data_IF_520878337290
#
_entry.id   IF_520878337290
#
_cell.length_a   1.000
_cell.length_b   1.000
_cell.length_c   1.000
_cell.angle_alpha   90.00
_cell.angle_beta   90.00
_cell.angle_gamma   90.00
#
_symmetry.space_group_name_H-M   'P 1'
#
loop_
_entity.id
_entity.type
_entity.pdbx_description
1 polymer ?
#
# COMPACT_ATOMS: atom_id res chain seq x y z
N UNK A 1 5.88 -21.11 1.06
CA UNK A 1 6.78 -20.60 2.18
C UNK A 1 6.95 -19.58 3.02
N UNK A 2 6.26 -18.47 2.37
CA UNK A 2 5.68 -16.86 2.94
C UNK A 2 4.91 -17.49 4.02
N UNK A 3 3.87 -18.08 3.97
CA UNK A 3 3.02 -18.32 5.06
C UNK A 3 3.15 -19.14 6.10
N UNK A 4 4.52 -20.14 5.98
CA UNK A 4 4.77 -21.15 6.63
C UNK A 4 5.87 -20.84 6.97
N UNK A 5 6.98 -19.95 6.57
CA UNK A 5 8.11 -20.03 7.10
C UNK A 5 8.09 -18.52 7.81
N UNK A 6 7.57 -17.76 7.45
CA UNK A 6 7.06 -16.29 8.30
C UNK A 6 6.18 -15.97 9.20
N UNK A 7 5.15 -16.69 9.48
CA UNK A 7 3.81 -16.52 10.11
C UNK A 7 3.71 -17.55 10.98
N UNK A 8 4.72 -18.89 10.42
CA UNK A 8 4.50 -20.28 11.38
C UNK A 8 3.31 -20.89 11.29
N UNK A 9 2.61 -20.42 9.81
CA UNK A 9 1.02 -20.78 9.73
C UNK A 9 0.89 -21.89 8.59
N UNK A 10 1.07 -23.48 9.21
CA UNK A 10 0.59 -24.36 8.17
C UNK A 10 -1.14 -24.24 7.48
N UNK A 11 -0.47 -24.23 5.86
CA UNK A 11 -1.74 -24.31 5.54
C UNK A 11 -2.25 -25.98 5.78
N UNK A 12 -3.58 -26.02 5.84
CA UNK A 12 -4.42 -27.27 5.79
C UNK A 12 -5.03 -27.55 4.30
N UNK A 13 -4.98 -27.97 3.41
CA UNK A 13 -5.86 -28.50 2.15
C UNK A 13 -7.45 -28.60 2.21
N UNK A 14 -7.53 -29.92 3.84
CA UNK A 14 -8.81 -29.75 3.69
C UNK A 14 -9.67 -29.06 4.48
N UNK A 15 -9.02 -27.68 5.67
CA UNK A 15 -9.90 -26.78 6.22
C UNK A 15 -9.47 -25.62 5.90
N UNK A 16 -8.63 -24.97 4.59
CA UNK A 16 -8.05 -23.82 4.29
C UNK A 16 -8.55 -23.68 3.12
N UNK A 17 -9.15 -22.51 2.70
CA UNK A 17 -9.78 -22.22 1.27
C UNK A 17 -9.65 -20.33 1.01
N UNK A 18 -9.04 -20.15 0.24
CA UNK A 18 -8.68 -18.78 -0.42
C UNK A 18 -9.95 -18.14 -1.48
N UNK A 19 -10.20 -16.99 -0.93
CA UNK A 19 -11.19 -16.11 -1.97
C UNK A 19 -10.26 -15.24 -2.95
N UNK A 20 -10.25 -15.55 -4.26
CA UNK A 20 -9.52 -14.75 -5.29
C UNK A 20 -10.31 -14.01 -6.13
N UNK A 21 -10.13 -12.44 -6.22
CA UNK A 21 -10.91 -11.89 -6.68
C UNK A 21 -10.24 -10.87 -7.63
N UNK A 22 -8.48 -10.96 -7.26
CA UNK A 22 -7.45 -10.69 -8.12
C UNK A 22 -7.18 -10.85 -9.59
N UNK A 23 -7.04 -10.03 -10.23
CA UNK A 23 -6.92 -10.40 -11.92
C UNK A 23 -5.21 -11.19 -11.79
N UNK A 24 -5.83 -12.30 -12.29
CA UNK A 24 -4.67 -13.04 -12.69
C UNK A 24 -3.09 -12.94 -13.20
N UNK A 25 -3.79 -12.20 -14.19
CA UNK A 25 -2.55 -11.54 -14.94
C UNK A 25 -1.59 -10.54 -14.34
N UNK A 26 -2.00 -9.95 -12.85
CA UNK A 26 -1.04 -9.45 -12.23
C UNK A 26 -0.40 -10.38 -11.20
N UNK A 27 0.73 -10.01 -11.38
CA UNK A 27 1.60 -11.04 -10.11
C UNK A 27 0.69 -11.23 -9.04
N UNK A 28 0.58 -10.06 -8.00
CA UNK A 28 -0.44 -10.24 -7.20
C UNK A 28 -1.39 -11.31 -6.72
N UNK A 29 -2.28 -11.16 -7.99
CA UNK A 29 -3.31 -12.38 -8.35
C UNK A 29 -2.64 -13.49 -8.57
N UNK A 30 -1.88 -13.97 -9.46
CA UNK A 30 -1.47 -14.97 -10.41
C UNK A 30 -0.55 -15.42 -8.53
N UNK A 31 0.55 -14.80 -8.32
CA UNK A 31 1.31 -15.76 -7.12
C UNK A 31 0.63 -15.71 -5.92
N UNK A 32 -0.15 -14.96 -5.20
CA UNK A 32 -0.08 -15.03 -4.09
C UNK A 32 -1.19 -15.77 -3.59
N UNK A 33 -2.25 -15.51 -4.50
CA UNK A 33 -3.84 -16.27 -4.49
C UNK A 33 -3.70 -17.52 -5.40
N UNK A 34 -3.30 -17.45 -6.83
CA UNK A 34 -3.66 -18.65 -7.69
C UNK A 34 -2.29 -19.93 -7.51
N UNK A 35 -1.51 -19.15 -7.80
CA UNK A 35 0.12 -20.26 -7.72
C UNK A 35 -0.12 -20.54 -6.02
N UNK A 36 -0.47 -19.90 -4.70
CA UNK A 36 -0.36 -20.70 -3.62
C UNK A 36 -1.14 -21.59 -3.38
N UNK A 37 -2.43 -21.42 -3.94
CA UNK A 37 -3.47 -22.64 -3.75
C UNK A 37 -3.47 -23.84 -4.61
N UNK A 38 -2.46 -23.38 -5.83
CA UNK A 38 -2.39 -24.77 -6.50
C UNK A 38 -1.33 -25.47 -5.78
N UNK A 39 -0.07 -24.73 -5.34
CA UNK A 39 0.73 -25.31 -4.54
C UNK A 39 0.91 -25.93 -3.24
N UNK A 40 -0.08 -25.35 -2.77
CA UNK A 40 -0.56 -26.30 -1.20
C UNK A 40 -1.87 -26.86 -1.51
N UNK A 41 -2.33 -27.14 -2.36
CA UNK A 41 -3.64 -28.04 -2.35
C UNK A 41 -4.56 -27.58 -1.95
N UNK A 42 -4.95 -26.10 -1.43
CA UNK A 42 -6.08 -25.23 -0.83
C UNK A 42 -7.21 -24.88 -2.38
N UNK A 43 -8.37 -25.28 -1.96
CA UNK A 43 -9.08 -24.83 -2.26
C UNK A 43 -9.48 -23.36 -2.88
N UNK A 44 -10.35 -22.88 -3.87
CA UNK A 44 -10.45 -21.42 -4.26
C UNK A 44 -11.40 -21.44 -5.03
N UNK A 45 -12.20 -20.00 -3.73
CA UNK A 45 -13.25 -19.27 -4.56
C UNK A 45 -12.52 -18.25 -5.71
N UNK A 46 -13.08 -18.52 -7.84
CA UNK A 46 -12.45 -17.33 -8.08
C UNK A 46 -13.85 -16.73 -8.63
N UNK A 47 -13.63 -15.35 -8.24
CA UNK A 47 -14.07 -14.31 -8.85
C UNK A 47 -13.69 -13.35 -10.10
N UNK A 48 -14.43 -13.79 -10.77
CA UNK A 48 -14.14 -13.16 -12.13
C UNK A 48 -14.24 -11.28 -12.29
N UNK A 49 -15.21 -10.99 -11.26
CA UNK A 49 -15.61 -9.62 -10.89
C UNK A 49 -15.75 -9.45 -9.33
N UNK A 50 -15.48 -8.24 -9.25
CA UNK A 50 -15.69 -7.97 -7.43
C UNK A 50 -17.60 -7.85 -7.16
N UNK A 51 -17.62 -8.39 -6.34
CA UNK A 51 -19.21 -7.94 -5.81
C UNK A 51 -18.49 -8.37 -4.19
N UNK A 52 -19.22 -7.81 -3.49
CA UNK A 52 -19.04 -7.45 -1.66
C UNK A 52 -20.65 -8.68 -1.11
N UNK A 53 -21.40 -8.57 -2.06
CA UNK A 53 -22.60 -9.78 -1.59
C UNK A 53 -21.68 -11.15 -1.34
N UNK A 54 -21.28 -11.58 -2.88
CA UNK A 54 -20.76 -12.69 -3.48
C UNK A 54 -19.16 -13.23 -2.20
N UNK A 55 -18.68 -12.23 -2.06
CA UNK A 55 -17.57 -12.27 -1.11
C UNK A 55 -17.98 -13.10 0.67
N UNK A 56 -19.33 -12.19 1.18
CA UNK A 56 -19.97 -12.69 2.27
C UNK A 56 -20.02 -14.24 2.17
N UNK A 57 -20.72 -14.40 0.95
CA UNK A 57 -21.36 -15.54 0.88
C UNK A 57 -20.57 -16.67 0.52
N UNK A 58 -19.47 -16.28 -0.27
CA UNK A 58 -18.12 -17.27 0.00
C UNK A 58 -17.89 -17.88 1.60
N UNK A 59 -17.49 -16.93 2.23
CA UNK A 59 -16.89 -17.37 3.53
C UNK A 59 -17.71 -18.15 3.90
N UNK A 60 -19.16 -17.87 4.54
CA UNK A 60 -20.19 -18.82 4.80
C UNK A 60 -20.17 -20.07 4.58
N UNK A 61 -20.58 -20.00 3.26
CA UNK A 61 -20.51 -21.15 2.41
C UNK A 61 -19.32 -22.21 2.20
N UNK A 62 -18.33 -21.77 1.84
CA UNK A 62 -16.87 -22.52 1.87
C UNK A 62 -15.70 -22.36 2.87
N UNK A 63 -16.10 -21.92 4.33
CA UNK A 63 -15.15 -21.57 5.82
C UNK A 63 -13.99 -20.97 4.82
N UNK A 64 -14.39 -19.98 4.05
CA UNK A 64 -12.72 -19.15 3.25
C UNK A 64 -12.26 -18.05 4.39
N UNK A 65 -10.87 -18.32 4.59
CA UNK A 65 -10.13 -17.92 5.68
C UNK A 65 -8.83 -17.52 5.21
N UNK A 66 -8.39 -17.24 3.91
CA UNK A 66 -7.73 -16.22 3.22
C UNK A 66 -7.98 -15.43 2.24
N UNK A 67 -7.74 -13.89 2.68
CA UNK A 67 -8.40 -13.08 1.56
C UNK A 67 -7.59 -12.37 1.35
N UNK A 68 -7.14 -12.22 0.04
CA UNK A 68 -6.09 -10.80 -0.43
C UNK A 68 -7.17 -9.74 -1.44
N UNK A 69 -6.65 -8.34 -1.43
CA UNK A 69 -7.48 -7.43 -2.29
C UNK A 69 -6.48 -6.10 -2.20
N UNK A 70 -6.93 -5.97 -3.06
CA UNK A 70 -6.37 -4.19 -2.62
C UNK A 70 -7.29 -3.52 -1.93
N UNK A 71 -6.94 -2.15 -1.82
CA UNK A 71 -7.06 -1.21 -0.24
C UNK A 71 -9.02 -0.64 -0.92
N UNK A 72 -9.17 -0.55 -2.61
CA UNK A 72 -10.66 -0.24 -3.05
C UNK A 72 -11.37 -1.37 -3.16
N UNK A 73 -10.99 -2.76 -2.59
CA UNK A 73 -11.26 -3.72 -2.55
C UNK A 73 -12.03 -4.01 -1.49
N UNK A 74 -11.60 -3.46 -0.57
CA UNK A 74 -11.92 -3.50 1.49
C UNK A 74 -12.53 -2.63 1.63
N UNK A 75 -12.45 -1.29 1.15
CA UNK A 75 -13.31 -0.49 1.59
C UNK A 75 -14.86 -0.28 0.25
N UNK A 76 -14.81 -1.16 -0.12
CA UNK A 76 -16.17 -1.29 -1.07
C UNK A 76 -17.09 -2.80 0.08
N UNK A 77 -16.00 -3.62 0.14
CA UNK A 77 -16.79 -4.84 1.10
C UNK A 77 -17.19 -4.34 2.79
N UNK A 78 -16.44 -3.03 3.15
CA UNK A 78 -16.62 -2.68 4.51
C UNK A 78 -17.89 -2.03 4.33
N UNK A 79 -17.85 -0.71 3.30
CA UNK A 79 -19.56 -0.18 2.89
C UNK A 79 -20.56 -0.84 2.80
N UNK A 80 -20.52 -1.76 1.84
CA UNK A 80 -20.99 -2.68 1.38
C UNK A 80 -22.08 -3.99 2.96
N UNK A 81 -21.48 -3.07 4.55
CA UNK A 81 -21.87 -3.82 5.09
C UNK A 81 -21.88 -5.68 5.48
N UNK A 82 -21.50 -6.80 4.11
CA UNK A 82 -22.15 -7.84 4.28
C UNK A 82 -21.49 -9.00 5.05
N UNK A 83 -19.99 -8.09 5.53
CA UNK A 83 -19.42 -8.52 6.65
C UNK A 83 -20.19 -8.46 8.23
N UNK A 84 -20.58 -7.73 8.25
CA UNK A 84 -20.99 -7.80 9.60
C UNK A 84 -21.75 -8.80 9.99
N UNK A 85 -21.35 -9.40 11.62
CA UNK A 85 -22.43 -10.35 12.03
C UNK A 85 -21.71 -11.90 11.13
N UNK A 86 -20.73 -12.05 10.42
CA UNK A 86 -20.35 -13.28 10.03
C UNK A 86 -19.16 -13.95 10.64
N UNK A 87 -19.55 -15.24 11.15
CA UNK A 87 -18.21 -15.89 11.96
C UNK A 87 -17.09 -15.90 11.27
N UNK A 88 -15.85 -15.19 11.74
CA UNK A 88 -14.52 -15.14 10.81
C UNK A 88 -13.79 -15.57 12.10
N UNK A 89 -14.41 -16.35 12.87
CA UNK A 89 -13.52 -17.13 14.11
C UNK A 89 -12.20 -17.72 13.61
N UNK A 90 -12.30 -18.88 12.41
CA UNK A 90 -11.35 -19.27 11.92
C UNK A 90 -11.05 -18.42 10.76
N UNK A 91 -10.59 -17.07 10.53
CA UNK A 91 -9.80 -16.16 9.72
C UNK A 91 -8.26 -16.52 10.03
N UNK A 92 -7.15 -17.02 8.93
CA UNK A 92 -6.14 -16.97 9.13
C UNK A 92 -4.88 -15.81 8.57
N UNK A 93 -5.72 -15.39 7.90
CA UNK A 93 -5.39 -14.37 6.84
C UNK A 93 -5.67 -13.39 5.76
N UNK A 94 -5.79 -12.24 6.40
CA UNK A 94 -7.14 -10.93 5.43
C UNK A 94 -5.68 -10.00 5.42
N UNK A 95 -5.91 -9.52 4.23
CA UNK A 95 -5.01 -8.23 3.65
C UNK A 95 -4.93 -7.59 2.49
N UNK A 96 -4.08 -6.64 2.38
CA UNK A 96 -4.36 -5.57 1.71
C UNK A 96 -2.66 -5.60 0.78
N UNK A 97 -2.95 -5.23 -0.46
CA UNK A 97 -1.30 -4.39 -1.18
C UNK A 97 -1.57 -3.91 -2.65
N UNK A 98 -0.93 -3.80 -3.06
CA UNK A 98 -0.74 -3.68 -4.35
C UNK A 98 -0.84 -1.94 -4.43
N UNK A 99 -1.35 -1.38 -3.83
CA UNK A 99 -1.58 0.16 -3.31
C UNK A 99 -1.19 0.54 -2.05
N UNK A 100 -0.69 2.22 -1.60
CA UNK A 100 -1.01 2.39 -0.44
C UNK A 100 -2.07 2.23 0.30
N UNK A 101 -2.07 1.12 1.43
CA UNK A 101 -3.12 0.68 2.61
C UNK A 101 -3.14 2.42 3.21
N UNK A 102 -4.58 2.89 3.49
CA UNK A 102 -4.89 4.18 4.22
C UNK A 102 -4.90 2.80 5.70
N UNK A 103 -4.45 3.99 6.99
CA UNK A 103 -4.48 2.95 8.04
C UNK A 103 -5.56 3.51 8.73
N UNK A 104 -7.00 4.14 8.57
CA UNK A 104 -8.15 4.26 8.66
C UNK A 104 -8.61 3.06 7.99
N UNK A 105 -8.11 2.56 6.50
CA UNK A 105 -8.87 0.82 6.33
C UNK A 105 -8.40 -0.15 7.60
N UNK A 106 -7.10 0.14 7.68
CA UNK A 106 -6.28 -1.20 8.94
C UNK A 106 -7.40 -0.94 9.92
N UNK A 107 -7.51 0.08 10.25
CA UNK A 107 -8.63 0.04 11.70
C UNK A 107 -10.04 -0.31 11.83
N UNK A 108 -10.34 0.12 10.57
CA UNK A 108 -11.89 -0.45 10.02
C UNK A 108 -11.81 -1.58 10.00
N UNK A 109 -10.84 -2.37 9.31
CA UNK A 109 -10.97 -3.88 9.79
C UNK A 109 -10.29 -4.83 10.14
N UNK A 110 -9.90 -4.26 10.98
CA UNK A 110 -9.40 -5.04 12.28
C UNK A 110 -10.62 -4.67 13.75
N UNK A 111 -10.78 -3.71 13.73
CA UNK A 111 -12.46 -3.46 14.34
C UNK A 111 -13.44 -4.59 14.15
N UNK A 112 -13.86 -4.48 12.62
CA UNK A 112 -14.52 -5.63 12.47
C UNK A 112 -14.30 -7.38 12.11
N UNK A 113 -13.14 -7.40 12.14
CA UNK A 113 -12.38 -8.80 12.28
C UNK A 113 -12.88 -9.04 13.55
N UNK A 114 -12.26 -8.14 14.92
CA UNK A 114 -12.61 -8.22 15.99
C UNK A 114 -14.04 -8.60 16.58
N UNK A 115 -15.24 -7.65 16.08
CA UNK A 115 -16.35 -8.03 16.24
C UNK A 115 -17.22 -9.25 15.68
N UNK A 116 -16.65 -9.85 14.81
CA UNK A 116 -16.66 -11.39 14.00
C UNK A 116 -15.95 -12.51 14.52
N UNK A 117 -15.45 -12.26 15.66
CA UNK A 117 -14.84 -13.34 16.29
C UNK A 117 -13.16 -13.37 15.84
N UNK A 118 -12.63 -13.00 15.08
CA UNK A 118 -11.39 -13.44 13.86
C UNK A 118 -10.33 -13.27 15.30
N UNK A 119 -8.75 -14.01 15.07
CA UNK A 119 -7.99 -13.92 15.79
C UNK A 119 -6.89 -13.55 15.01
N UNK A 120 -6.76 -12.72 14.88
CA UNK A 120 -6.18 -11.81 13.25
C UNK A 120 -6.30 -10.69 13.26
N UNK A 121 -5.08 -9.76 12.67
CA UNK A 121 -5.31 -8.43 12.43
C UNK A 121 -5.30 -8.72 11.25
N UNK A 122 -5.69 -7.69 10.81
CA UNK A 122 -5.72 -7.10 8.55
C UNK A 122 -4.38 -6.69 8.23
N UNK A 123 -3.68 -7.22 7.67
CA UNK A 123 -2.49 -7.33 7.06
C UNK A 123 -2.03 -6.32 6.20
N UNK A 124 -1.25 -5.53 5.72
CA UNK A 124 -0.82 -4.75 4.69
C UNK A 124 0.57 -5.32 3.98
N UNK A 125 0.28 -5.47 2.57
CA UNK A 125 1.21 -6.55 1.84
C UNK A 125 2.50 -5.24 1.14
N UNK A 126 3.68 -5.37 0.97
CA UNK A 126 4.39 -4.79 -0.02
C UNK A 126 5.22 -5.83 -1.01
N UNK A 127 4.94 -5.36 -2.57
CA UNK A 127 5.60 -5.99 -3.18
C UNK A 127 5.49 -5.32 -4.98
N UNK A 128 6.28 -5.88 -5.76
CA UNK A 128 6.60 -5.27 -6.86
C UNK A 128 6.56 -6.86 -7.98
N UNK A 129 6.45 -6.17 -9.32
CA UNK A 129 6.39 -7.03 -10.36
C UNK A 129 7.95 -7.80 -10.63
N UNK A 130 8.81 -6.33 -9.96
CA UNK A 130 10.03 -7.21 -10.52
C UNK A 130 11.06 -8.42 -9.01
N UNK A 131 9.49 -8.29 -8.41
CA UNK A 131 10.33 -9.19 -7.51
C UNK A 131 9.07 -10.24 -7.66
N UNK A 132 8.47 -10.88 -8.34
CA UNK A 132 6.74 -11.38 -8.76
C UNK A 132 5.95 -10.82 -7.93
N UNK A 133 5.96 -10.66 -6.68
CA UNK A 133 5.34 -10.30 -6.16
C UNK A 133 4.99 -9.51 -4.65
N UNK A 134 5.21 -10.31 -3.66
CA UNK A 134 5.17 -9.57 -2.19
C UNK A 134 6.46 -9.99 -1.80
N UNK A 135 7.30 -8.75 -1.04
CA UNK A 135 8.19 -8.68 -0.48
C UNK A 135 8.21 -8.90 1.17
N UNK A 136 7.52 -7.85 1.23
CA UNK A 136 7.30 -8.00 3.00
C UNK A 136 5.83 -8.00 3.23
N UNK A 137 5.49 -7.94 4.59
CA UNK A 137 3.60 -7.93 5.35
C UNK A 137 4.14 -7.72 6.66
N UNK A 138 2.92 -7.16 6.94
CA UNK A 138 2.59 -7.05 8.38
C UNK A 138 2.37 -8.41 9.20
N UNK A 139 2.55 -8.71 10.64
CA UNK A 139 2.20 -9.72 11.24
C UNK A 139 1.24 -9.81 11.63
N UNK A 140 0.10 -11.02 11.11
CA UNK A 140 -1.36 -10.77 11.10
C UNK A 140 -1.70 -11.45 13.01
N UNK A 141 -0.34 -11.72 13.62
CA UNK A 141 -0.78 -11.88 15.32
C UNK A 141 -0.82 -10.40 15.88
N UNK A 142 -0.33 -9.09 15.45
CA UNK A 142 -0.40 -7.96 16.37
C UNK A 142 -1.16 -6.46 15.14
N UNK A 143 -1.22 -5.55 16.19
CA UNK A 143 -1.75 -4.67 15.56
C UNK A 143 -0.56 -3.79 14.41
N UNK A 144 -0.99 -3.61 13.40
CA UNK A 144 0.38 -3.05 12.31
C UNK A 144 0.16 -1.13 12.75
N UNK A 145 1.42 -0.94 12.78
CA UNK A 145 1.76 0.39 13.13
C UNK A 145 1.18 1.08 11.67
N UNK A 146 1.32 2.68 11.78
CA UNK A 146 0.82 3.54 10.85
C UNK A 146 1.88 3.32 9.60
N UNK A 147 1.71 3.56 8.44
CA UNK A 147 2.78 3.16 7.32
C UNK A 147 3.81 1.90 7.36
N UNK A 148 3.24 0.67 8.06
CA UNK A 148 4.27 0.21 8.20
C UNK A 148 3.69 -1.54 6.92
N UNK A 149 4.54 -1.58 6.10
CA UNK A 149 4.70 -2.32 5.57
C UNK A 149 5.16 -3.48 5.80
N UNK A 150 5.48 -4.16 7.15
CA UNK A 150 5.58 -5.22 7.64
C UNK A 150 7.21 -5.60 7.61
N UNK A 151 7.78 -6.73 7.80
CA UNK A 151 9.16 -7.53 7.90
C UNK A 151 9.34 -8.56 6.51
N UNK A 152 10.37 -7.96 5.92
CA UNK A 152 10.90 -8.96 4.42
C UNK A 152 10.24 -10.89 4.85
N UNK A 153 10.02 -10.79 3.70
CA UNK A 153 9.43 -12.29 3.60
C UNK A 153 10.99 -13.59 3.55
N UNK A 154 10.30 -14.87 3.78
CA UNK A 154 11.29 -15.65 3.71
C UNK A 154 12.53 -15.68 2.56
N UNK A 155 13.58 -15.75 3.19
CA UNK A 155 14.68 -15.50 2.18
C UNK A 155 14.69 -14.07 1.40
N UNK A 156 13.86 -13.02 1.81
CA UNK A 156 14.26 -11.66 1.29
C UNK A 156 14.97 -10.97 2.20
N UNK A 157 16.09 -10.15 1.41
CA UNK A 157 16.75 -9.12 2.34
C UNK A 157 16.27 -8.17 1.60
N UNK A 158 16.19 -6.78 2.73
CA UNK A 158 15.74 -5.55 2.54
C UNK A 158 16.72 -4.55 3.16
N UNK A 159 17.96 -3.72 2.81
CA UNK A 159 17.68 -2.46 3.17
C UNK A 159 17.40 -1.04 2.48
N UNK A 160 17.82 -0.22 3.31
CA UNK A 160 17.68 1.27 2.87
C UNK A 160 19.20 1.95 2.50
N UNK A 161 19.14 2.46 1.40
CA UNK A 161 20.45 2.96 0.91
C UNK A 161 20.37 4.61 0.51
N UNK A 162 20.84 5.73 0.78
CA UNK A 162 21.55 7.06 0.03
C UNK A 162 20.55 6.95 -1.37
N UNK A 163 19.47 8.04 -1.36
CA UNK A 163 19.29 7.80 -3.12
C UNK A 163 20.40 8.03 -3.83
N UNK A 164 20.19 7.12 -5.33
CA UNK A 164 21.39 7.47 -6.10
C UNK A 164 22.38 6.65 -6.04
N UNK A 165 22.64 5.97 -4.59
CA UNK A 165 23.64 5.35 -4.57
C UNK A 165 23.83 3.81 -4.14
N UNK A 166 24.83 3.11 -3.33
CA UNK A 166 24.83 1.97 -3.06
C UNK A 166 24.99 2.03 -1.42
N UNK A 167 25.33 3.59 -0.76
CA UNK A 167 25.59 2.97 0.55
C UNK A 167 24.38 3.08 1.42
N UNK A 168 24.68 1.94 2.20
CA UNK A 168 23.86 1.75 3.36
C UNK A 168 23.26 2.93 4.34
N UNK A 169 22.29 2.80 4.35
CA UNK A 169 21.64 4.04 5.72
C UNK A 169 21.03 3.09 7.07
N UNK A 170 21.45 3.64 8.19
CA UNK A 170 20.85 2.90 9.39
C UNK A 170 19.81 3.98 10.04
N UNK A 171 18.65 3.92 10.48
CA UNK A 171 17.53 4.18 10.97
C UNK A 171 17.47 5.79 10.39
N UNK A 172 17.44 5.50 9.13
CA UNK A 172 16.51 6.74 8.29
C UNK A 172 16.31 6.78 7.29
N UNK A 173 15.58 7.42 6.41
CA UNK A 173 14.90 7.24 5.74
C UNK A 173 15.72 7.21 4.20
N UNK A 174 15.52 6.12 3.58
CA UNK A 174 16.20 5.84 2.29
C UNK A 174 15.64 4.92 0.81
N UNK A 175 16.07 4.59 -0.24
CA UNK A 175 15.89 4.32 -1.08
C UNK A 175 15.67 2.44 -0.50
N UNK A 176 14.61 1.98 -0.55
CA UNK A 176 14.33 0.56 -0.34
C UNK A 176 15.10 -0.58 -1.32
N UNK A 177 16.48 -1.28 -0.73
CA UNK A 177 16.52 -2.02 -1.87
C UNK A 177 16.15 -3.46 -1.35
N UNK A 178 15.99 -4.66 -1.98
CA UNK A 178 15.43 -5.67 -2.00
C UNK A 178 16.38 -6.53 -2.73
N UNK A 179 16.85 -7.57 -2.24
CA UNK A 179 17.67 -8.93 -2.54
C UNK A 179 17.09 -10.01 -2.13
N UNK A 180 16.30 -10.53 -3.29
CA UNK A 180 15.24 -12.09 -3.51
C UNK A 180 16.18 -12.91 -4.28
N UNK A 181 15.28 -14.17 -3.92
CA UNK A 181 15.51 -15.49 -4.78
C UNK A 181 14.47 -15.28 -6.08
N UNK A 182 13.67 -14.25 -6.01
CA UNK A 182 12.61 -13.73 -7.06
C UNK A 182 12.61 -12.85 -7.68
N UNK A 183 14.39 -12.36 -7.41
CA UNK A 183 14.13 -10.99 -8.72
C UNK A 183 13.95 -11.55 -10.26
N UNK A 184 13.43 -10.37 -11.10
CA UNK A 184 13.70 -10.77 -12.32
C UNK A 184 14.82 -10.76 -13.01
N UNK A 185 15.19 -11.44 -14.21
CA UNK A 185 16.31 -11.52 -14.59
C UNK A 185 16.89 -9.38 -15.59
N UNK A 186 15.45 -9.18 -15.98
CA UNK A 186 15.84 -7.85 -16.42
C UNK A 186 14.46 -7.55 -17.30
N UNK A 187 13.81 -6.52 -17.39
CA UNK A 187 12.82 -5.44 -18.52
C UNK A 187 13.13 -6.31 -19.49
N UNK A 188 11.82 -6.87 -20.68
CA UNK A 188 12.22 -7.67 -21.40
C UNK A 188 12.07 -6.30 -22.71
N UNK A 189 13.53 -6.66 -23.46
CA UNK A 189 13.90 -5.63 -24.68
C UNK A 189 14.64 -4.39 -23.77
N UNK A 190 15.02 -4.09 -22.42
CA UNK A 190 15.57 -2.83 -22.14
C UNK A 190 16.47 -2.92 -20.93
N UNK A 191 17.57 -3.40 -21.42
CA UNK A 191 18.71 -3.40 -20.51
C UNK A 191 19.18 -2.16 -19.83
N UNK A 192 19.21 -1.17 -20.47
CA UNK A 192 19.17 0.47 -19.94
C UNK A 192 18.12 0.95 -18.77
N UNK A 193 17.17 0.30 -18.92
CA UNK A 193 16.36 0.56 -17.66
C UNK A 193 16.27 -0.92 -16.69
N UNK A 194 16.87 -1.92 -17.40
CA UNK A 194 17.08 -2.85 -15.96
C UNK A 194 18.22 -2.93 -15.60
N UNK A 195 19.64 -2.35 -16.19
CA UNK A 195 20.77 -1.83 -15.38
C UNK A 195 20.53 -0.17 -13.86
N UNK A 196 19.57 0.41 -14.27
CA UNK A 196 19.23 1.20 -13.57
C UNK A 196 18.36 0.94 -11.89
N UNK A 197 17.72 0.02 -12.27
CA UNK A 197 17.24 -0.84 -11.15
C UNK A 197 17.79 -2.25 -10.68
N UNK A 198 18.27 -3.09 -11.24
CA UNK A 198 19.50 -3.90 -10.89
C UNK A 198 20.86 -3.81 -10.95
N UNK A 199 21.19 -3.22 -9.33
CA UNK A 199 22.56 -2.83 -9.38
C UNK A 199 23.49 -3.29 -8.54
N UNK A 200 24.60 -3.68 -8.76
CA UNK A 200 25.44 -4.58 -8.12
C UNK A 200 25.89 -3.57 -6.88
N UNK A 201 26.29 -4.60 -5.66
CA UNK A 201 26.32 -3.35 -3.52
C UNK A 201 27.87 -3.94 -3.87
N UNK A 202 28.67 -3.54 -2.81
CA UNK A 202 29.46 -3.76 -2.21
C UNK A 202 29.54 -5.33 -2.15
N UNK A 203 28.83 -5.50 -1.35
CA UNK A 203 28.48 -7.10 -0.62
C UNK A 203 28.67 -8.22 -1.99
N UNK A 204 28.98 -7.33 -3.49
CA UNK A 204 28.79 -8.31 -4.49
C UNK A 204 27.16 -9.22 -5.13
N UNK A 205 26.37 -8.81 -4.80
CA UNK A 205 25.01 -8.95 -4.53
C UNK A 205 24.36 -8.32 -5.40
N UNK A 206 23.60 -8.92 -6.56
CA UNK A 206 22.47 -7.42 -7.38
C UNK A 206 21.26 -7.34 -6.39
N UNK A 207 20.99 -6.07 -6.06
CA UNK A 207 19.57 -5.54 -5.55
C UNK A 207 19.16 -4.89 -6.17
N UNK A 208 17.76 -5.14 -6.08
CA UNK A 208 16.87 -4.26 -6.94
C UNK A 208 16.67 -2.68 -5.83
N UNK A 209 16.62 -1.84 -6.55
CA UNK A 209 16.26 -0.55 -6.57
C UNK A 209 14.73 -0.40 -6.65
N UNK A 210 14.08 -0.13 -5.45
CA UNK A 210 12.62 -0.18 -5.57
C UNK A 210 11.93 1.24 -6.30
N UNK A 211 12.80 2.25 -6.26
CA UNK A 211 12.44 3.41 -6.56
C UNK A 211 11.30 4.07 -5.01
N UNK A 212 11.32 3.25 -3.94
CA UNK A 212 10.30 3.67 -2.99
C UNK A 212 11.31 4.20 -2.10
N UNK A 213 11.23 5.37 -1.10
CA UNK A 213 11.38 5.98 0.08
C UNK A 213 10.93 4.68 1.61
N UNK A 214 11.99 4.38 2.40
CA UNK A 214 11.09 3.43 3.22
C UNK A 214 12.49 3.99 4.74
N UNK A 215 11.43 3.55 5.71
CA UNK A 215 12.47 3.86 6.55
C UNK A 215 12.61 2.26 7.35
N UNK A 216 14.01 1.50 7.46
CA UNK A 216 13.89 0.28 8.37
C UNK A 216 13.75 0.45 9.97
N UNK A 217 13.10 0.07 11.08
CA UNK A 217 13.41 -0.07 12.12
C UNK A 217 14.36 -0.86 12.69
N UNK A 218 15.06 -0.40 13.20
CA UNK A 218 16.37 -1.83 13.45
C UNK A 218 16.75 -2.66 14.32
N UNK A 219 15.44 -2.28 16.01
CA UNK A 219 15.27 -2.78 16.45
C UNK A 219 13.98 -4.49 16.02
N UNK A 220 12.72 -4.01 15.41
CA UNK A 220 11.61 -4.79 14.94
C UNK A 220 12.14 -5.46 13.13
N UNK A 221 12.83 -4.78 12.86
CA UNK A 221 12.81 -5.09 11.59
C UNK A 221 11.87 -4.56 10.66
N UNK A 222 10.67 -4.17 11.09
CA UNK A 222 9.82 -3.62 10.61
C UNK A 222 9.64 -2.62 9.44
N UNK A 223 9.24 -2.75 7.95
CA UNK A 223 9.30 -1.61 6.66
C UNK A 223 8.66 -0.27 7.11
N UNK A 224 8.87 1.10 6.81
CA UNK A 224 8.22 1.58 6.94
C UNK A 224 7.39 2.90 5.65
N UNK A 225 7.15 2.51 4.93
CA UNK A 225 6.62 3.36 3.75
C UNK A 225 6.74 4.82 3.67
N UNK A 226 7.14 5.37 2.96
CA UNK A 226 7.02 7.08 2.76
C UNK A 226 6.32 7.25 1.65
N UNK A 227 6.93 7.30 0.46
CA UNK A 227 6.38 7.37 -0.64
C UNK A 227 7.78 6.55 -1.90
N UNK A 228 6.93 7.12 -2.80
CA UNK A 228 7.92 6.70 -4.38
C UNK A 228 9.09 8.15 -4.15
N UNK A 229 9.93 7.81 -4.46
CA UNK A 229 11.09 8.97 -4.92
C UNK A 229 11.14 9.82 -5.88
N UNK A 230 10.22 9.51 -7.26
CA UNK A 230 9.59 10.23 -8.14
C UNK A 230 8.65 11.69 -7.54
N UNK A 231 8.28 11.25 -6.33
CA UNK A 231 7.57 11.95 -5.77
C UNK A 231 7.73 12.74 -4.43
N UNK A 232 8.70 12.89 -4.25
CA UNK A 232 9.22 13.06 -2.64
C UNK A 232 10.09 14.73 -3.52
N UNK A 233 9.50 15.86 -2.71
CA UNK A 233 9.94 17.02 -2.76
C UNK A 233 11.36 17.53 -2.01
N UNK A 234 12.40 17.98 -2.52
CA UNK A 234 12.92 18.93 -1.66
C UNK A 234 12.60 20.25 -1.29
N UNK A 235 11.99 20.69 -0.32
CA UNK A 235 11.58 22.27 0.15
C UNK A 235 12.30 23.15 0.66
N UNK A 236 13.06 24.08 0.58
CA UNK A 236 13.77 24.94 1.47
C UNK A 236 14.74 23.59 2.12
N UNK A 237 15.50 22.33 1.50
CA UNK A 237 16.35 21.53 2.16
C UNK A 237 15.79 20.27 3.27
N UNK A 238 14.40 20.49 3.17
CA UNK A 238 13.52 19.22 3.56
C UNK A 238 13.08 18.18 2.64
N UNK A 239 13.11 17.36 3.26
CA UNK A 239 12.49 16.18 1.86
C UNK A 239 10.83 16.10 2.51
N UNK A 240 9.75 16.06 1.64
CA UNK A 240 8.35 16.24 1.74
C UNK A 240 7.66 15.55 1.06
N UNK A 241 6.93 14.72 1.44
CA UNK A 241 6.21 13.42 1.08
C UNK A 241 4.68 13.81 1.03
N UNK A 242 4.70 13.73 -0.32
CA UNK A 242 2.84 14.15 -0.69
C UNK A 242 1.78 12.93 0.23
N UNK A 243 2.19 11.87 0.09
CA UNK A 243 1.12 10.69 0.91
C UNK A 243 0.73 11.03 2.16
N UNK A 244 1.65 11.52 3.32
CA UNK A 244 1.05 12.23 4.51
C UNK A 244 0.70 13.15 4.38
N UNK A 245 0.69 14.62 3.51
CA UNK A 245 0.14 15.51 3.78
C UNK A 245 -1.50 15.15 3.24
N UNK A 246 -1.22 14.35 2.12
CA UNK A 246 -2.59 13.45 1.60
C UNK A 246 -3.81 12.91 2.63
N UNK A 247 -2.85 12.35 3.09
CA UNK A 247 -3.57 11.46 4.29
C UNK A 247 -4.18 12.22 5.51
N UNK A 248 -3.20 13.61 5.87
CA UNK A 248 -3.68 14.32 6.73
C UNK A 248 -4.84 15.24 6.21
N UNK A 249 -5.09 15.70 4.90
CA UNK A 249 -5.91 16.46 4.45
C UNK A 249 -7.58 15.74 4.15
N UNK A 250 -7.22 14.37 4.05
CA UNK A 250 -8.17 13.47 3.90
C UNK A 250 -9.07 13.04 5.24
N UNK A 251 -8.36 13.26 6.71
CA UNK A 251 -9.25 13.28 7.78
C UNK A 251 -9.61 14.33 8.04
N UNK A 252 -10.17 15.50 6.88
CA UNK A 252 -11.11 16.96 7.26
C UNK A 252 -12.53 16.05 6.62
N UNK A 253 -13.57 16.60 7.04
CA UNK A 253 -14.67 15.84 6.72
C UNK A 253 -15.56 16.50 5.55
N UNK A 254 -14.67 17.53 4.94
CA UNK A 254 -15.07 18.37 3.37
C UNK A 254 -14.30 18.36 2.34
N UNK A 255 -13.19 16.95 2.28
CA UNK A 255 -12.51 16.55 1.68
C UNK A 255 -13.25 15.13 1.35
N UNK A 256 -13.41 14.60 0.02
CA UNK A 256 -13.51 13.73 -0.17
C UNK A 256 -12.47 12.94 -1.04
N UNK A 257 -11.64 13.02 -1.68
CA UNK A 257 -10.17 12.90 -1.83
C UNK A 257 -8.91 13.80 -2.33
N UNK A 258 -7.86 13.82 -2.37
CA UNK A 258 -7.03 14.98 -2.95
C UNK A 258 -5.77 14.31 -3.27
N UNK A 259 -4.82 14.92 -4.30
CA UNK A 259 -3.59 14.73 -4.21
C UNK A 259 -2.80 16.08 -4.53
N UNK A 260 -1.52 15.89 -4.19
CA UNK A 260 -0.50 16.79 -3.67
C UNK A 260 0.41 16.96 -4.35
N UNK A 261 1.00 17.96 -5.85
CA UNK A 261 2.22 17.66 -6.83
C UNK A 261 2.95 18.47 -6.28
N UNK A 262 4.25 18.49 -6.29
CA UNK A 262 5.21 19.81 -6.57
C UNK A 262 5.16 20.97 -7.92
N UNK A 263 4.82 22.04 -8.16
CA UNK A 263 4.84 22.91 -8.78
C UNK A 263 5.84 23.51 -9.15
N UNK A 264 6.47 24.32 -10.15
CA UNK A 264 7.95 25.46 -10.22
C UNK A 264 8.63 24.66 -10.69
N UNK A 265 9.80 25.68 -11.10
CA UNK A 265 11.44 24.89 -11.42
C UNK A 265 12.10 24.75 -10.55
N UNK A 266 12.97 23.46 -10.50
CA UNK A 266 13.92 22.92 -9.55
C UNK A 266 14.54 23.83 -8.55
N UNK A 267 14.05 23.82 -7.48
CA UNK A 267 14.85 24.40 -6.21
C UNK A 267 13.86 25.87 -5.98
N UNK A 268 13.20 25.90 -6.65
CA UNK A 268 11.41 26.95 -6.50
C UNK A 268 10.28 26.20 -6.46
N UNK A 269 9.86 24.75 -5.85
CA UNK A 269 9.30 23.86 -6.04
C UNK A 269 8.23 24.25 -4.67
N UNK A 270 7.12 24.61 -5.58
CA UNK A 270 5.93 24.83 -4.41
C UNK A 270 4.78 23.60 -4.65
N UNK A 271 4.25 23.28 -3.56
CA UNK A 271 3.27 21.85 -3.23
C UNK A 271 1.94 22.82 -3.68
N UNK A 272 1.31 22.04 -4.59
CA UNK A 272 -0.58 22.36 -4.94
C UNK A 272 -0.83 21.38 -4.86
N UNK A 273 -2.13 21.71 -4.21
CA UNK A 273 -3.19 20.34 -3.28
C UNK A 273 -4.40 20.45 -4.36
N UNK A 274 -4.71 19.19 -4.38
CA UNK A 274 -6.02 19.56 -5.96
C UNK A 274 -6.92 19.09 -4.90
N UNK A 275 -7.95 18.92 -4.44
CA UNK A 275 -8.76 19.02 -3.51
C UNK A 275 -10.82 18.04 -4.54
N UNK A 276 -10.92 17.28 -4.42
CA UNK A 276 -12.41 16.79 -4.31
C UNK A 276 -13.50 16.96 -3.65
N UNK A 277 -14.23 17.81 -3.08
CA UNK A 277 -14.74 18.26 -1.53
C UNK A 277 -16.14 16.77 -1.82
N UNK A 278 -16.16 17.19 -0.49
CA UNK A 278 -17.55 16.19 -0.32
C UNK A 278 -18.20 16.17 -0.29
N UNK A 279 -19.58 15.24 -1.14
CA UNK A 279 -21.01 15.70 -1.66
C UNK A 279 -21.76 16.98 -1.05
N UNK A 280 -22.01 16.59 0.78
CA UNK A 280 -22.11 17.27 1.34
C UNK A 280 -21.75 18.85 1.49
N UNK A 281 -20.97 19.11 1.06
CA UNK A 281 -20.14 20.52 0.94
C UNK A 281 -19.25 21.18 -0.22
N UNK A 282 -20.54 20.83 -1.36
CA UNK A 282 -19.98 20.75 -2.86
C UNK A 282 -20.15 22.13 -3.13
N UNK A 283 -21.23 22.82 -2.32
CA UNK A 283 -21.77 24.26 -2.47
C UNK A 283 -21.41 25.32 -1.87
N UNK A 284 -20.32 24.69 -0.61
CA UNK A 284 -19.52 25.96 0.02
C UNK A 284 -18.58 26.79 -0.49
N UNK A 285 -18.56 27.73 0.09
CA UNK A 285 -17.51 29.18 -0.62
C UNK A 285 -15.94 28.01 -0.66
N UNK A 286 -15.56 28.49 -1.74
CA UNK A 286 -14.01 28.02 -1.47
C UNK A 286 -13.41 28.65 -0.98
N UNK A 287 -12.94 30.06 -0.70
CA UNK A 287 -12.22 30.91 -0.44
C UNK A 287 -12.14 30.84 1.22
N UNK A 288 -13.62 30.35 1.55
CA UNK A 288 -13.75 30.08 3.13
C UNK A 288 -13.07 28.68 2.93
N UNK A 289 -13.40 27.63 2.08
CA UNK A 289 -13.01 26.47 2.43
C UNK A 289 -11.20 25.93 2.11
N UNK A 290 -10.24 27.04 1.38
CA UNK A 290 -9.15 27.54 1.23
C UNK A 290 -8.17 27.83 2.54
N UNK A 291 -9.41 29.17 2.82
CA UNK A 291 -8.41 29.31 4.47
C UNK A 291 -8.60 27.77 5.30
N UNK A 292 -9.54 27.08 5.39
CA UNK A 292 -9.84 26.52 6.55
C UNK A 292 -8.81 25.56 6.00
N UNK A 293 -8.61 24.54 5.02
CA UNK A 293 -7.84 23.87 4.50
C UNK A 293 -6.09 24.11 5.07
N UNK A 294 -5.86 25.27 4.74
CA UNK A 294 -4.56 26.26 5.30
C UNK A 294 -4.33 25.95 6.97
N UNK A 295 -5.54 26.81 7.71
CA UNK A 295 -5.26 26.97 8.79
C UNK A 295 -5.23 25.00 9.59
N UNK A 296 -5.67 24.04 8.85
CA UNK A 296 -5.98 22.34 9.19
C UNK A 296 -4.37 22.28 9.40
N UNK A 297 -3.85 22.54 7.96
CA UNK A 297 -2.63 22.28 7.39
C UNK A 297 -1.38 22.71 8.42
N UNK A 298 -1.39 24.15 8.88
CA UNK A 298 -0.87 25.09 9.90
C UNK A 298 -0.50 24.10 10.86
N UNK A 299 -1.88 23.57 11.03
CA UNK A 299 -1.73 23.04 12.52
C UNK A 299 -1.32 22.00 12.78
N UNK A 300 -1.67 20.85 11.58
CA UNK A 300 -1.43 19.24 11.44
C UNK A 300 0.08 18.60 11.02
N UNK A 301 0.70 19.72 9.70
CA UNK A 301 1.89 19.83 9.38
C UNK A 301 3.01 20.74 9.50
N UNK A 302 4.08 20.07 8.89
CA UNK A 302 5.29 20.88 9.22
C UNK A 302 5.08 22.07 8.33
N UNK A 303 5.40 23.24 8.35
CA UNK A 303 5.18 24.31 7.69
C UNK A 303 5.49 23.95 6.24
N UNK A 304 6.90 23.48 5.92
CA UNK A 304 7.35 23.14 5.15
C UNK A 304 6.43 21.85 3.77
N UNK A 305 5.31 21.55 4.48
CA UNK A 305 4.28 20.34 3.93
C UNK A 305 2.71 21.17 3.50
N UNK A 306 2.84 22.73 3.92
CA UNK A 306 1.66 22.97 3.84
C UNK A 306 1.61 23.49 2.53
N UNK A 307 0.86 23.08 1.82
CA UNK A 307 0.50 23.55 0.24
C UNK A 307 0.31 25.36 0.15
N UNK A 308 0.93 25.83 -0.97
CA UNK A 308 0.54 26.97 -1.27
C UNK A 308 -0.30 27.56 -2.57
N UNK A 309 -0.87 25.99 -2.94
CA UNK A 309 -1.67 26.30 -4.26
C UNK A 309 -2.85 25.26 -3.75
N UNK A 310 -3.94 25.67 -4.34
CA UNK A 310 -4.82 24.52 -3.58
C UNK A 310 -6.15 24.77 -4.96
N UNK A 311 -5.78 23.80 -5.63
CA UNK A 311 -7.53 24.05 -6.11
C UNK A 311 -8.42 22.68 -6.61
N UNK A 312 -9.84 23.19 -6.17
CA UNK A 312 -10.84 22.20 -6.23
C UNK A 312 -11.12 21.66 -7.56
N UNK A 313 -11.02 19.85 -7.75
CA UNK A 313 -11.74 19.61 -8.91
C UNK A 313 -12.37 18.91 -9.07
N UNK A 314 -13.46 18.47 -9.80
CA UNK A 314 -14.79 16.96 -9.76
C UNK A 314 -13.91 15.72 -9.62
N UNK A 315 -13.00 15.46 -9.96
CA UNK A 315 -12.92 13.68 -9.56
C UNK A 315 -10.84 14.06 -9.56
N UNK A 316 -10.13 13.29 -9.49
CA UNK A 316 -8.93 13.21 -9.45
C UNK A 316 -8.65 11.81 -10.92
N UNK A 317 -8.06 12.38 -11.65
CA UNK A 317 -7.41 11.40 -12.81
C UNK A 317 -7.03 10.19 -12.65
N UNK A 318 -7.44 9.19 -13.52
CA UNK A 318 -7.08 8.16 -12.80
C UNK A 318 -6.55 6.82 -14.34
N UNK A 319 -5.50 6.63 -13.97
CA UNK A 319 -5.20 5.25 -14.96
C UNK A 319 -5.85 4.24 -14.94
N UNK A 320 -5.83 3.38 -15.90
CA UNK A 320 -6.95 2.47 -16.26
C UNK A 320 -6.65 1.41 -15.46
N UNK A 321 -5.90 1.18 -14.43
CA UNK A 321 -5.39 0.42 -13.37
C UNK A 321 -6.18 1.42 -11.96
N UNK A 322 -6.67 2.23 -11.48
CA UNK A 322 -7.83 2.98 -10.38
C UNK A 322 -6.73 3.98 -10.39
N UNK A 323 -5.10 3.53 -10.09
CA UNK A 323 -4.35 4.63 -9.63
C UNK A 323 -4.21 6.35 -10.02
N UNK A 324 -4.27 7.57 -9.02
CA UNK A 324 -3.97 8.47 -9.25
C UNK A 324 -3.19 8.88 -10.45
N UNK A 325 -3.28 9.92 -11.56
CA UNK A 325 -2.59 9.73 -12.83
C UNK A 325 -1.89 11.28 -12.72
N UNK A 326 -1.08 10.95 -11.61
CA UNK A 326 0.00 12.58 -11.31
C UNK A 326 0.23 13.28 -12.74
N UNK A 327 0.47 12.79 -13.99
CA UNK A 327 1.13 13.44 -15.18
C UNK A 327 0.29 14.34 -15.51
N UNK A 328 -1.01 13.48 -15.57
CA UNK A 328 -2.26 14.77 -16.04
C UNK A 328 -2.81 15.65 -15.22
N UNK A 329 -2.44 15.56 -13.65
CA UNK A 329 -2.67 16.98 -13.06
C UNK A 329 -1.27 18.16 -12.72
N UNK A 330 -0.36 18.13 -13.95
CA UNK A 330 0.74 18.66 -14.10
C UNK A 330 0.11 20.27 -14.12
#
# INVERSE_FOLDING_TARGET
DVVENVLDMKCDPKSDAMLTALPVFHGFGFALCMHVSICTGMPQSLFPQFDAKMCSDAIKKYGINYIFGVPDFFEKVYKAGYLKGIDMSNMKLIGSGGDVVPYSLTEKMDRLLKENGAHCHFVSGYGLTECVTVCSFTDPRREAPQGCIGIPCYNVKAMTVKPGTTDEVKGEDGELCIYAPTLMEGYYHDPDETAKVLVKHNDGKVWLHTGDMCYIEQETGDIYYRQRLKRVYKISGYLVYPSFIEEAYRAMAEIYDCCVIGVGEEGQTKLKLFVVKNKKFKNDDEEMLKKKIIEFGMQNLSKWSVPKIIEFIDALPRTKIGKVDFKVLK
#
